data_IF_005652497621
#
_entry.id   IF_005652497621
#
_cell.length_a   1.000
_cell.length_b   1.000
_cell.length_c   1.000
_cell.angle_alpha   90.00
_cell.angle_beta   90.00
_cell.angle_gamma   90.00
#
_symmetry.space_group_name_H-M   'P 1'
#
loop_
_entity.id
_entity.type
_entity.pdbx_description
1 polymer ?
#
# COMPACT_ATOMS: atom_id res chain seq x y z
N UNK A 1 8.58 -12.73 -8.93
CA UNK A 1 7.84 -12.92 -8.29
C UNK A 1 6.42 -11.30 -8.49
N UNK A 2 5.18 -11.81 -8.06
CA UNK A 2 4.36 -10.31 -8.03
C UNK A 2 3.47 -9.92 -6.63
N UNK A 3 3.96 -8.62 -6.60
CA UNK A 3 3.67 -8.07 -5.19
C UNK A 3 2.55 -6.88 -5.77
N UNK A 4 1.11 -6.83 -5.27
CA UNK A 4 0.38 -5.87 -5.27
C UNK A 4 0.25 -4.92 -3.77
N UNK A 5 0.38 -3.79 -4.33
CA UNK A 5 0.79 -2.71 -3.18
C UNK A 5 -0.44 -2.28 -2.89
N UNK A 6 -0.93 -1.98 -1.30
CA UNK A 6 -1.88 -1.10 -1.17
C UNK A 6 -1.82 -0.13 0.18
N UNK A 7 -2.37 1.17 -0.06
CA UNK A 7 -2.30 1.83 0.84
C UNK A 7 -3.67 2.58 1.37
N UNK A 8 -4.03 2.94 3.01
CA UNK A 8 -4.86 3.91 3.03
C UNK A 8 -6.23 3.15 2.51
N UNK A 9 -6.43 2.50 3.29
CA UNK A 9 -7.93 1.48 3.08
C UNK A 9 -9.26 2.11 3.47
N UNK A 10 -8.66 2.81 4.85
CA UNK A 10 -9.77 3.66 5.95
C UNK A 10 -10.78 2.83 5.81
N UNK A 11 -10.88 1.14 6.02
CA UNK A 11 -12.50 0.68 6.01
C UNK A 11 -13.50 0.93 4.91
N UNK A 12 -13.27 0.94 3.72
CA UNK A 12 -14.04 0.63 2.83
C UNK A 12 -14.08 -0.42 1.69
N UNK A 13 -14.98 -1.12 2.52
CA UNK A 13 -15.16 -2.18 2.03
C UNK A 13 -15.09 -2.49 0.24
N UNK A 14 -16.04 -1.36 -0.41
CA UNK A 14 -16.31 -0.98 -1.81
C UNK A 14 -14.94 -0.55 -2.37
N UNK A 15 -14.14 0.17 -1.80
CA UNK A 15 -12.43 0.68 -2.81
C UNK A 15 -11.96 -0.65 -2.38
N UNK A 16 -11.77 -1.42 -1.80
CA UNK A 16 -10.94 -2.89 -1.21
C UNK A 16 -11.63 -3.79 -2.27
N UNK A 17 -12.82 -4.36 -2.64
CA UNK A 17 -13.00 -4.90 -3.11
C UNK A 17 -13.25 -4.63 -4.93
N UNK A 18 -12.98 -3.53 -4.97
CA UNK A 18 -12.79 -2.69 -6.33
C UNK A 18 -11.35 -2.83 -6.82
N UNK A 19 -10.36 -3.04 -5.83
CA UNK A 19 -8.85 -3.22 -5.99
C UNK A 19 -8.57 -4.62 -6.26
N UNK A 20 -9.50 -5.86 -5.63
CA UNK A 20 -8.98 -6.92 -5.16
C UNK A 20 -9.68 -7.46 -7.29
N UNK A 21 -10.99 -7.01 -7.24
CA UNK A 21 -11.24 -7.40 -8.91
C UNK A 21 -10.19 -7.06 -9.92
N UNK A 22 -9.62 -6.10 -9.65
CA UNK A 22 -8.71 -5.74 -10.77
C UNK A 22 -7.27 -6.20 -10.23
N UNK A 23 -7.32 -6.78 -9.23
CA UNK A 23 -6.04 -7.72 -9.18
C UNK A 23 -6.33 -9.23 -9.38
N UNK A 24 -7.74 -9.62 -9.43
CA UNK A 24 -8.00 -10.88 -9.52
C UNK A 24 -7.30 -11.80 -10.76
N UNK A 25 -7.47 -10.95 -12.01
CA UNK A 25 -6.85 -11.06 -13.21
C UNK A 25 -5.27 -12.02 -13.27
N UNK A 26 -4.49 -10.28 -12.42
CA UNK A 26 -3.32 -10.93 -12.52
C UNK A 26 -2.43 -11.27 -11.12
N UNK A 27 -3.61 -11.51 -10.21
CA UNK A 27 -3.06 -13.34 -9.49
C UNK A 27 -1.46 -12.61 -9.12
N UNK A 28 -1.45 -11.64 -8.10
CA UNK A 28 -0.41 -11.67 -7.26
C UNK A 28 -0.09 -12.53 -6.12
N UNK A 29 1.35 -12.74 -5.95
CA UNK A 29 1.84 -14.35 -5.14
C UNK A 29 1.73 -13.51 -3.27
N UNK A 30 2.07 -11.89 -3.43
CA UNK A 30 1.92 -11.31 -1.92
C UNK A 30 1.23 -10.07 -1.94
N UNK A 31 0.50 -9.46 -1.22
CA UNK A 31 0.07 -8.46 -0.89
C UNK A 31 0.91 -7.72 -0.04
N UNK A 32 1.31 -6.16 -0.28
CA UNK A 32 2.21 -5.18 0.73
C UNK A 32 1.28 -3.93 1.14
N UNK A 33 0.61 -4.15 2.17
CA UNK A 33 -0.42 -3.26 2.89
C UNK A 33 0.65 -2.27 3.61
N UNK A 34 0.52 -1.00 3.31
CA UNK A 34 1.37 0.12 3.83
C UNK A 34 0.59 1.04 4.63
N UNK A 35 -0.76 0.52 5.54
CA UNK A 35 -1.10 1.08 6.91
C UNK A 35 -2.81 1.64 6.08
N UNK A 36 -2.76 2.26 7.66
CA UNK A 36 -4.76 2.65 7.77
C UNK A 36 -5.56 1.96 6.94
N UNK A 37 -5.61 0.76 7.49
CA UNK A 37 -6.38 -0.07 6.97
C UNK A 37 -8.24 -0.05 7.27
N UNK A 38 -8.26 0.19 8.15
CA UNK A 38 -9.64 -0.23 9.24
C UNK A 38 -10.14 1.23 9.38
N UNK A 39 -9.35 2.15 10.13
CA UNK A 39 -10.27 3.59 10.92
C UNK A 39 -10.16 4.41 9.72
N UNK A 40 -11.21 4.91 9.15
CA UNK A 40 -11.47 5.77 8.42
C UNK A 40 -10.28 7.44 8.87
N UNK A 41 -9.73 7.25 10.18
CA UNK A 41 -9.06 8.57 10.74
C UNK A 41 -9.83 9.60 10.76
N UNK A 42 -9.47 10.57 12.35
CA UNK A 42 -10.43 11.13 12.55
C UNK A 42 -10.77 12.74 11.69
N UNK A 43 -9.56 12.99 10.98
CA UNK A 43 -9.53 13.91 9.92
C UNK A 43 -10.10 13.72 8.26
N UNK A 44 -10.67 12.55 8.25
CA UNK A 44 -11.06 12.66 7.06
C UNK A 44 -12.41 11.98 7.23
N UNK A 45 -14.01 12.30 6.39
CA UNK A 45 -15.04 11.81 6.10
C UNK A 45 -15.50 10.63 6.37
N UNK A 46 -16.41 10.37 6.47
CA UNK A 46 -16.68 8.58 6.46
C UNK A 46 -16.86 7.98 4.82
N UNK A 47 -15.74 7.05 4.56
CA UNK A 47 -15.71 7.13 3.25
C UNK A 47 -17.28 6.01 2.50
N UNK A 48 -17.06 6.37 1.44
CA UNK A 48 -18.43 5.38 0.80
C UNK A 48 -17.88 3.61 0.62
N UNK A 49 -18.70 3.09 1.05
CA UNK A 49 -18.98 1.77 1.58
C UNK A 49 -18.06 0.97 2.82
N UNK A 50 -17.82 2.37 3.86
CA UNK A 50 -17.44 2.55 5.20
C UNK A 50 -17.87 0.63 6.31
N UNK A 51 -17.04 -0.08 5.95
CA UNK A 51 -17.67 -1.25 6.72
C UNK A 51 -16.04 -2.20 7.29
N UNK A 52 -15.55 -1.53 8.55
CA UNK A 52 -14.78 -1.89 9.09
C UNK A 52 -14.27 -3.48 9.23
N UNK A 53 -15.30 -4.36 9.86
CA UNK A 53 -15.55 -5.43 10.43
C UNK A 53 -15.41 -6.37 9.11
N UNK A 54 -16.31 -6.06 8.03
CA UNK A 54 -15.83 -6.64 6.67
C UNK A 54 -15.01 -6.73 6.38
N UNK A 55 -13.98 -5.42 6.11
CA UNK A 55 -12.66 -5.39 5.44
C UNK A 55 -11.97 -6.10 5.99
N UNK A 56 -12.11 -6.46 7.26
CA UNK A 56 -11.33 -7.25 7.74
C UNK A 56 -11.16 -8.69 8.11
N UNK A 57 -12.56 -9.07 8.08
CA UNK A 57 -12.75 -10.29 7.33
C UNK A 57 -12.11 -10.60 5.79
N UNK A 58 -12.67 -9.50 5.44
CA UNK A 58 -12.13 -9.82 3.50
C UNK A 58 -10.39 -9.77 3.51
N UNK A 59 -9.74 -8.99 4.39
CA UNK A 59 -8.11 -8.71 4.38
C UNK A 59 -7.90 -10.47 5.11
N UNK A 60 -8.41 -11.10 6.46
CA UNK A 60 -7.73 -12.38 6.46
C UNK A 60 -7.91 -13.32 5.78
N UNK A 61 -8.86 -13.42 4.51
CA UNK A 61 -9.08 -14.32 3.92
C UNK A 61 -7.40 -14.46 2.67
N UNK A 62 -6.52 -13.41 3.19
CA UNK A 62 -5.49 -13.35 2.40
C UNK A 62 -4.42 -13.21 3.28
N UNK A 63 -4.70 -13.60 4.42
CA UNK A 63 -3.35 -13.26 5.68
C UNK A 63 -1.99 -13.66 5.78
N UNK A 64 -2.13 -15.09 4.90
CA UNK A 64 -0.65 -16.00 4.57
C UNK A 64 -0.20 -15.30 3.59
N UNK A 65 -0.25 -14.52 2.67
CA UNK A 65 0.27 -13.55 1.44
C UNK A 65 0.74 -12.72 1.90
N UNK A 66 0.17 -11.76 2.81
CA UNK A 66 -0.07 -10.34 3.23
C UNK A 66 1.31 -9.57 4.11
N UNK A 67 2.22 -8.45 3.86
CA UNK A 67 3.20 -8.17 4.46
C UNK A 67 2.88 -6.65 4.80
N UNK A 68 2.45 -6.34 6.01
CA UNK A 68 1.96 -4.98 6.36
C UNK A 68 2.78 -3.89 7.65
N UNK A 69 2.96 -2.90 7.42
CA UNK A 69 3.50 -1.83 8.11
C UNK A 69 2.10 -0.61 8.80
N UNK A 70 2.47 -0.42 10.21
CA UNK A 70 1.43 0.04 10.83
C UNK A 70 1.24 1.14 10.09
N UNK A 71 -0.20 1.62 10.07
CA UNK A 71 -0.12 2.97 9.88
C UNK A 71 -0.79 3.88 11.02
N UNK A 72 -0.51 5.68 10.44
CA UNK A 72 -0.67 6.31 11.97
C UNK A 72 -2.40 6.41 12.34
N UNK A 73 -3.44 5.42 11.62
CA UNK A 73 -4.73 5.04 11.99
C UNK A 73 -5.26 3.98 12.79
N UNK A 74 -4.14 3.04 12.61
CA UNK A 74 -3.74 1.92 12.80
C UNK A 74 -3.63 1.69 14.20
N UNK A 75 -4.60 0.81 15.12
CA UNK A 75 -4.50 0.64 16.65
C UNK A 75 -4.44 -0.92 17.01
N UNK A 76 -4.64 -1.17 18.54
CA UNK A 76 -4.65 -2.14 18.68
C UNK A 76 -6.28 -3.35 18.64
N UNK A 77 -6.73 -2.50 19.05
CA UNK A 77 -8.25 -2.91 18.30
C UNK A 77 -8.37 -3.46 16.88
N UNK A 78 -7.86 -3.05 15.99
CA UNK A 78 -7.46 -3.36 14.65
C UNK A 78 -6.81 -4.48 14.30
N UNK A 79 -5.34 -4.31 15.16
CA UNK A 79 -4.52 -6.08 14.98
C UNK A 79 -5.60 -6.76 15.57
N UNK A 80 -6.30 -6.88 16.74
CA UNK A 80 -7.29 -7.82 17.63
C UNK A 80 -8.18 -8.27 16.31
N UNK A 81 -8.34 -7.75 15.04
CA UNK A 81 -9.72 -8.06 14.16
C UNK A 81 -8.66 -8.98 12.77
N UNK A 82 -7.30 -8.67 12.39
CA UNK A 82 -6.50 -9.22 11.55
C UNK A 82 -5.52 -10.42 11.87
N UNK A 83 -5.58 -10.91 10.87
CA UNK A 83 -4.95 -12.78 11.21
C UNK A 83 -4.15 -12.16 11.06
N UNK A 84 -2.92 -11.39 10.38
CA UNK A 84 -1.85 -11.07 10.34
C UNK A 84 -0.67 -9.86 11.06
N UNK A 85 0.41 -9.77 11.12
CA UNK A 85 1.12 -9.13 11.70
C UNK A 85 0.77 -7.17 11.32
N UNK A 86 0.23 -6.32 11.69
CA UNK A 86 0.31 -4.95 11.14
C UNK A 86 1.08 -3.76 12.11
N UNK A 87 1.55 -4.51 13.04
CA UNK A 87 2.14 -2.98 14.18
C UNK A 87 3.43 -2.66 13.86
N UNK A 88 4.17 -3.12 13.01
CA UNK A 88 5.77 -3.29 12.40
C UNK A 88 5.59 -1.45 12.05
N UNK A 89 6.40 -0.72 12.62
CA UNK A 89 6.92 0.55 11.99
C UNK A 89 7.05 0.50 10.71
N UNK A 90 8.26 -0.17 10.40
CA UNK A 90 8.20 -0.30 9.06
C UNK A 90 9.02 -2.29 8.79
N UNK A 91 8.85 -2.04 7.47
CA UNK A 91 9.99 -3.41 7.14
C UNK A 91 10.79 -3.30 5.86
N UNK A 92 11.67 -4.33 6.48
CA UNK A 92 13.03 -3.93 5.29
C UNK A 92 12.89 -5.97 4.50
N UNK A 93 12.65 -5.49 3.11
CA UNK A 93 12.72 -6.78 2.29
C UNK A 93 13.49 -6.74 1.19
N UNK A 94 14.24 -7.61 0.81
CA UNK A 94 15.50 -7.74 -0.12
C UNK A 94 14.08 -8.82 -1.43
N UNK A 95 14.16 -8.17 -2.25
CA UNK A 95 13.38 -8.06 -3.83
C UNK A 95 14.45 -8.05 -4.92
N UNK A 96 14.30 -8.96 -5.57
CA UNK A 96 15.23 -8.89 -6.73
C UNK A 96 16.57 -8.29 -6.46
N UNK A 97 17.64 -8.38 -5.57
CA UNK A 97 18.60 -8.09 -4.67
C UNK A 97 18.81 -6.73 -5.00
N UNK A 98 17.51 -6.02 -4.39
CA UNK A 98 17.55 -4.63 -4.52
C UNK A 98 16.65 -4.62 -2.51
N UNK A 99 17.40 -3.74 -1.65
CA UNK A 99 16.78 -3.82 -0.77
C UNK A 99 15.43 -2.49 -1.08
N UNK A 100 14.41 -3.25 0.17
CA UNK A 100 13.20 -2.06 -0.17
C UNK A 100 13.05 -2.07 1.70
N UNK A 101 12.68 -0.72 1.12
CA UNK A 101 12.05 -0.33 3.18
C UNK A 101 10.82 0.43 2.81
N UNK A 102 10.09 -0.30 4.17
CA UNK A 102 8.56 -0.43 3.41
C UNK A 102 8.05 0.48 4.91
N UNK A 103 7.33 1.26 4.83
CA UNK A 103 6.66 2.26 5.55
C UNK A 103 5.43 2.99 5.56
N UNK A 104 4.53 3.08 6.61
CA UNK A 104 3.77 4.10 5.99
C UNK A 104 3.55 5.32 5.66
N UNK A 105 4.79 6.19 6.39
CA UNK A 105 5.12 7.16 5.84
C UNK A 105 5.09 8.59 6.76
N UNK A 106 4.54 8.50 7.82
CA UNK A 106 4.34 9.28 9.31
C UNK A 106 5.43 9.31 9.98
N UNK A 107 6.35 8.00 9.55
CA UNK A 107 7.70 7.89 11.12
C UNK A 107 8.60 8.23 10.28
N UNK A 108 9.40 8.43 9.15
CA UNK A 108 10.26 7.72 8.46
C UNK A 108 10.26 8.63 7.34
N UNK A 109 11.14 9.63 7.00
CA UNK A 109 11.33 10.14 5.33
C UNK A 109 12.30 9.29 4.62
N UNK A 110 12.76 9.40 3.14
CA UNK A 110 13.80 8.75 2.23
C UNK A 110 14.85 9.33 3.15
N UNK A 111 15.17 10.76 3.04
CA UNK A 111 16.56 11.22 3.41
C UNK A 111 17.01 10.95 4.59
N UNK A 112 15.78 10.26 5.78
CA UNK A 112 16.41 10.23 7.25
C UNK A 112 16.97 8.28 7.30
N UNK A 113 16.62 7.58 6.07
CA UNK A 113 17.19 5.83 5.97
C UNK A 113 18.26 5.83 5.32
N UNK A 114 19.04 5.23 5.99
CA UNK A 114 20.47 5.19 5.35
C UNK A 114 20.61 3.56 4.17
N UNK A 115 19.93 3.49 2.93
CA UNK A 115 19.95 2.89 2.17
C UNK A 115 20.88 2.65 1.07
N UNK A 116 21.57 1.78 0.83
CA UNK A 116 22.04 1.39 -0.61
C UNK A 116 21.68 2.19 -1.47
N UNK A 117 22.67 2.39 -2.88
CA UNK A 117 22.25 3.13 -4.18
C UNK A 117 21.10 1.75 -4.76
N UNK A 118 20.38 2.37 -5.46
CA UNK A 118 19.44 1.36 -6.48
C UNK A 118 17.67 0.60 -5.29
N UNK A 119 17.77 1.16 -3.80
CA UNK A 119 17.08 1.13 -3.38
C UNK A 119 15.67 1.38 -3.62
N UNK A 120 14.61 0.76 -2.64
CA UNK A 120 13.72 1.29 -2.74
C UNK A 120 12.67 2.15 -1.47
N UNK A 121 12.30 3.28 -1.53
CA UNK A 121 11.60 3.80 -0.43
C UNK A 121 10.03 3.38 -0.71
N UNK A 122 9.33 2.96 -0.10
CA UNK A 122 7.92 2.47 -0.04
C UNK A 122 7.27 2.92 0.44
N UNK A 123 6.52 4.14 0.51
CA UNK A 123 4.81 4.53 1.85
C UNK A 123 4.05 4.62 1.41
N UNK A 124 2.97 5.32 2.00
CA UNK A 124 1.76 5.97 1.82
C UNK A 124 1.49 6.84 2.62
N UNK A 125 0.53 7.24 3.45
CA UNK A 125 -0.10 8.32 4.41
C UNK A 125 -0.34 9.35 3.44
N UNK A 126 0.44 10.14 2.70
CA UNK A 126 0.15 10.85 1.57
C UNK A 126 -1.45 11.21 0.80
N UNK A 127 -1.53 10.19 0.67
CA UNK A 127 -2.44 9.62 -0.78
C UNK A 127 -2.48 10.20 -2.03
N UNK A 128 -0.82 10.39 -2.45
CA UNK A 128 -0.43 11.50 -3.69
C UNK A 128 0.12 10.49 -4.25
N UNK A 129 -0.02 9.64 -5.44
CA UNK A 129 0.70 8.26 -6.01
C UNK A 129 2.15 8.95 -6.41
N UNK A 130 3.34 8.33 -6.48
CA UNK A 130 4.44 8.67 -6.73
C UNK A 130 5.09 7.65 -6.86
N UNK A 131 6.08 7.82 -8.44
CA UNK A 131 6.93 6.25 -8.62
C UNK A 131 7.88 7.30 -9.59
N UNK A 132 8.85 7.57 -9.26
CA UNK A 132 10.13 8.38 -9.28
C UNK A 132 11.83 8.07 -8.63
N UNK A 133 12.78 8.32 -9.61
CA UNK A 133 14.09 7.55 -9.04
C UNK A 133 14.11 9.78 -8.35
N UNK A 134 14.55 9.34 -6.98
CA UNK A 134 15.45 10.72 -6.26
C UNK A 134 17.27 10.59 -6.07
N UNK A 135 17.95 10.75 -7.09
CA UNK A 135 19.31 10.39 -7.11
C UNK A 135 19.32 8.62 -7.19
N UNK A 136 19.91 7.99 -6.57
CA UNK A 136 19.96 6.67 -6.42
C UNK A 136 18.83 6.21 -5.70
N UNK A 137 18.11 6.47 -5.02
CA UNK A 137 16.83 5.69 -4.67
C UNK A 137 15.73 5.82 -5.65
N UNK A 138 14.95 5.02 -5.42
CA UNK A 138 13.41 5.01 -6.02
C UNK A 138 12.32 5.25 -4.86
N UNK A 139 11.61 6.38 -5.30
CA UNK A 139 10.41 6.29 -3.95
C UNK A 139 9.09 6.11 -5.06
N UNK A 140 8.18 5.34 -4.20
CA UNK A 140 6.94 4.51 -4.38
C UNK A 140 5.89 5.08 -3.31
N UNK A 141 4.78 5.59 -3.77
CA UNK A 141 3.73 5.97 -3.03
C UNK A 141 2.48 5.18 -3.91
N UNK A 142 1.84 4.37 -3.50
CA UNK A 142 0.57 3.89 -4.33
C UNK A 142 -0.75 4.78 -4.59
N UNK A 143 -0.29 5.50 -3.94
CA UNK A 143 -2.21 6.34 -3.83
C UNK A 143 -2.54 6.01 -2.89
N UNK A 144 -3.99 6.63 -2.70
CA UNK A 144 -4.65 5.54 -1.90
C UNK A 144 -5.62 5.00 -2.62
N UNK A 145 -6.26 3.97 -1.98
CA UNK A 145 -7.26 3.56 -3.04
C UNK A 145 -8.92 3.73 -2.65
N UNK A 146 -9.04 4.29 -1.36
CA UNK A 146 -9.95 4.84 -0.56
C UNK A 146 -10.11 6.63 -0.71
N UNK A 147 -9.21 7.53 -0.51
CA UNK A 147 -9.09 8.73 -0.38
C UNK A 147 -7.97 9.85 -1.33
N UNK A 148 -7.95 9.62 -2.38
CA UNK A 148 -7.04 9.64 -3.39
C UNK A 148 -7.00 11.26 -3.49
N UNK A 149 -5.78 12.07 -3.04
CA UNK A 149 -5.45 14.01 -2.96
C UNK A 149 -5.15 14.24 -4.67
N UNK A 150 -5.20 15.12 -4.77
CA UNK A 150 -4.61 15.79 -5.59
C UNK A 150 -5.19 16.20 -6.85
N UNK A 151 -6.46 16.06 -6.78
CA UNK A 151 -7.25 15.22 -8.26
C UNK A 151 -6.43 14.26 -9.09
N UNK A 152 -6.08 13.10 -8.41
CA UNK A 152 -5.40 12.13 -8.78
C UNK A 152 -6.50 11.46 -8.79
N UNK A 153 -6.67 10.19 -9.46
CA UNK A 153 -7.58 8.79 -9.34
C UNK A 153 -7.28 7.99 -8.21
N UNK A 154 -8.32 7.32 -7.58
CA UNK A 154 -7.44 6.05 -6.45
C UNK A 154 -7.04 5.43 -7.30
N UNK A 155 -5.83 4.79 -6.66
CA UNK A 155 -4.49 4.20 -7.28
C UNK A 155 -3.59 2.98 -6.48
N UNK A 156 -3.60 1.98 -7.09
CA UNK A 156 -2.62 0.61 -6.41
C UNK A 156 -1.23 0.60 -6.85
N UNK A 157 -0.52 0.10 -6.58
CA UNK A 157 0.59 -0.54 -6.88
C UNK A 157 1.08 -1.84 -7.09
N UNK A 158 1.26 -2.45 -8.61
CA UNK A 158 2.00 -3.57 -8.93
C UNK A 158 3.41 -3.42 -8.95
N UNK A 159 4.15 -4.94 -8.28
CA UNK A 159 5.55 -5.04 -8.98
C UNK A 159 5.35 -6.23 -9.42
N UNK A 160 6.74 -6.57 -10.92
CA UNK A 160 6.75 -7.83 -11.37
C UNK A 160 8.14 -7.47 -12.08
N UNK A 161 8.85 -8.29 -11.86
CA UNK A 161 10.21 -8.76 -12.73
C UNK A 161 10.83 -7.33 -13.04
N UNK A 162 11.37 -6.82 -12.00
CA UNK A 162 11.92 -5.41 -12.14
C UNK A 162 10.90 -4.35 -12.19
N UNK A 163 9.74 -4.18 -12.96
CA UNK A 163 8.68 -2.99 -13.31
C UNK A 163 8.11 -2.86 -11.92
N UNK A 164 8.23 -1.94 -11.48
CA UNK A 164 6.97 -0.81 -10.79
C UNK A 164 5.74 -0.56 -11.55
N UNK A 165 4.48 -0.35 -11.27
CA UNK A 165 3.28 0.47 -11.82
C UNK A 165 2.53 0.48 -10.73
N UNK A 166 1.95 1.94 -11.11
CA UNK A 166 0.97 2.31 -9.99
C UNK A 166 0.15 2.75 -11.37
N UNK A 167 -1.60 1.72 -10.92
CA UNK A 167 -2.53 1.23 -11.23
C UNK A 167 -4.08 2.30 -11.11
N UNK A 168 -4.79 2.70 -11.91
CA UNK A 168 -5.96 2.96 -11.42
C UNK A 168 -6.76 2.24 -10.70
N UNK A 169 -7.56 1.91 -9.92
CA UNK A 169 -8.88 1.23 -9.09
C UNK A 169 -10.05 0.78 -9.79
N UNK A 170 -10.14 2.45 -11.14
CA UNK A 170 -11.23 1.92 -11.56
C UNK A 170 -11.22 1.34 -13.24
N UNK A 171 -10.34 0.85 -13.50
CA UNK A 171 -10.03 -0.12 -15.03
C UNK A 171 -8.58 -0.52 -15.24
N UNK A 172 -8.23 -0.74 -13.99
CA UNK A 172 -5.99 -0.91 -13.99
C UNK A 172 -5.13 -0.36 -14.99
N UNK A 173 -5.91 1.25 -15.66
CA UNK A 173 -5.14 2.34 -16.36
C UNK A 173 -3.83 1.94 -15.48
N UNK A 174 -2.54 1.95 -16.88
CA UNK A 174 -1.10 2.47 -15.81
C UNK A 174 -1.30 4.11 -16.13
N UNK A 175 -0.86 4.32 -14.58
CA UNK A 175 -0.97 5.84 -14.30
C UNK A 175 0.72 6.04 -14.26
N UNK A 176 1.72 5.59 -13.74
CA UNK A 176 3.09 5.62 -13.88
C UNK A 176 3.61 4.21 -13.68
N UNK A 177 5.16 4.00 -14.53
CA UNK A 177 5.63 3.10 -14.64
C UNK A 177 7.26 3.04 -14.42
N UNK A 178 7.76 2.09 -13.74
CA UNK A 178 9.22 2.71 -14.15
C UNK A 178 10.18 0.73 -13.74
N UNK A 179 11.04 0.98 -14.64
CA UNK A 179 11.88 -0.41 -14.39
C UNK A 179 13.14 -0.09 -13.63
N UNK A 180 13.36 -0.99 -12.63
CA UNK A 180 14.31 -1.04 -11.80
C UNK A 180 15.73 -0.78 -12.01
#
# INVERSE_FOLDING_TARGET
MKIAILSDLHGSLSALERVLDQLAPWQPDHYLLLGDLLNHGPRNPVPPGYAPAAVAERLNTLASRVMAVRGNCDSEVDQMLLDFPITAPYNQMLVDGRRWFVSHGHLYRPAEVPLPAGSLFISGHTHLPVLQREGELVLMNPGSICFPRGNLAASYGRYKDGVLGIHACADSEVLMRLEL
#
